data_IF_379203052850
#
_entry.id   IF_379203052850
#
_cell.length_a   1.000
_cell.length_b   1.000
_cell.length_c   1.000
_cell.angle_alpha   90.00
_cell.angle_beta   90.00
_cell.angle_gamma   90.00
#
_symmetry.space_group_name_H-M   'P 1'
#
loop_
_entity.id
_entity.type
_entity.pdbx_description
1 polymer ?
#
# COMPACT_ATOMS: atom_id res chain seq x y z
N UNK A 1 -2.05 -2.83 32.30
CA UNK A 1 -2.30 -2.07 31.58
C UNK A 1 -0.86 -2.24 31.02
N UNK A 2 -0.92 -2.19 29.89
CA UNK A 2 0.33 -2.41 28.92
C UNK A 2 0.27 -1.42 27.64
N UNK A 3 1.27 -0.31 27.19
CA UNK A 3 0.98 0.18 26.13
C UNK A 3 1.09 -0.89 25.07
N UNK A 4 -0.06 -0.65 24.22
CA UNK A 4 0.08 -1.74 22.46
C UNK A 4 1.03 -0.22 21.66
N UNK A 5 2.00 -0.77 21.74
CA UNK A 5 3.08 0.02 20.95
C UNK A 5 2.33 0.25 19.34
N UNK A 6 1.74 0.85 18.98
CA UNK A 6 1.71 1.71 17.31
C UNK A 6 2.69 1.92 16.91
N UNK A 7 4.16 1.41 17.16
CA UNK A 7 5.21 1.58 16.66
C UNK A 7 5.87 0.93 15.96
N UNK A 8 4.95 -0.61 15.47
CA UNK A 8 5.44 -1.49 14.44
C UNK A 8 4.92 -1.03 13.23
N UNK A 9 4.62 -0.38 13.10
CA UNK A 9 4.43 0.64 11.63
C UNK A 9 4.66 1.49 11.15
N UNK A 10 5.67 2.21 12.39
CA UNK A 10 7.01 3.08 12.13
C UNK A 10 8.38 2.68 12.37
N UNK A 11 8.15 1.93 12.35
CA UNK A 11 9.94 0.56 12.01
C UNK A 11 9.76 -0.41 11.18
N UNK A 12 9.19 -0.40 9.93
CA UNK A 12 8.96 -0.77 9.10
C UNK A 12 10.17 -0.84 7.42
N UNK A 13 10.78 -0.02 7.69
CA UNK A 13 11.54 0.66 6.70
C UNK A 13 12.87 1.22 6.96
N UNK A 14 13.90 0.40 7.84
CA UNK A 14 15.21 0.21 7.82
C UNK A 14 15.54 -0.54 6.82
N UNK A 15 15.68 -1.21 5.78
CA UNK A 15 15.85 -2.27 4.57
C UNK A 15 17.27 -1.41 4.41
N UNK A 16 18.42 -1.67 4.77
CA UNK A 16 19.47 -1.71 4.48
C UNK A 16 19.39 -2.91 3.65
N UNK A 17 19.14 -3.23 2.21
CA UNK A 17 18.61 -4.87 1.71
C UNK A 17 19.34 -4.23 0.19
N UNK A 18 20.90 -4.43 -0.02
CA UNK A 18 21.15 -4.63 -1.29
C UNK A 18 20.40 -5.74 -2.39
N UNK A 19 20.19 -4.68 -3.17
CA UNK A 19 19.85 -5.81 -4.81
C UNK A 19 19.47 -4.60 -5.88
N UNK A 20 20.07 -5.39 -7.20
CA UNK A 20 19.69 -4.44 -8.29
C UNK A 20 18.20 -4.63 -8.44
N UNK A 21 17.47 -4.34 -8.14
CA UNK A 21 16.24 -4.89 -8.74
C UNK A 21 15.63 -3.97 -9.44
N UNK A 22 15.19 -4.32 -10.81
CA UNK A 22 14.51 -3.05 -11.40
C UNK A 22 12.86 -2.55 -11.18
N UNK A 23 12.31 -1.87 -11.44
CA UNK A 23 11.46 -1.20 -11.07
C UNK A 23 10.31 -2.23 -11.16
N UNK A 24 9.92 -2.78 -10.31
CA UNK A 24 8.72 -3.65 -10.06
C UNK A 24 9.41 -4.99 -11.00
N UNK A 25 10.00 -5.12 -10.80
CA UNK A 25 10.81 -6.59 -11.59
C UNK A 25 10.09 -6.27 -13.10
N UNK A 26 9.79 -5.28 -13.52
CA UNK A 26 9.05 -4.50 -14.70
C UNK A 26 7.64 -5.75 -15.08
N UNK A 27 6.90 -5.77 -14.05
CA UNK A 27 5.81 -6.61 -14.23
C UNK A 27 5.13 -5.67 -14.53
N UNK A 28 4.21 -5.99 -15.75
CA UNK A 28 3.23 -5.38 -16.26
C UNK A 28 1.72 -5.71 -15.89
N UNK A 29 1.04 -4.92 -15.12
CA UNK A 29 -0.06 -5.07 -14.33
C UNK A 29 -1.10 -4.69 -15.06
N UNK A 30 -2.18 -5.11 -15.10
CA UNK A 30 -3.44 -5.10 -15.22
C UNK A 30 -3.84 -3.62 -14.35
N UNK A 31 -3.40 -2.64 -14.46
CA UNK A 31 -4.12 -1.48 -14.26
C UNK A 31 -4.60 -0.55 -14.80
N UNK A 32 -5.64 0.27 -14.20
CA UNK A 32 -6.13 1.18 -14.86
C UNK A 32 -6.45 2.18 -13.35
N UNK A 33 -6.39 3.63 -13.08
CA UNK A 33 -6.75 4.52 -12.28
C UNK A 33 -7.96 4.68 -12.12
N UNK A 34 -8.93 4.51 -12.77
CA UNK A 34 -10.20 4.81 -12.96
C UNK A 34 -11.00 3.87 -12.34
N UNK A 35 -10.77 2.67 -12.14
CA UNK A 35 -10.91 1.52 -11.67
C UNK A 35 -10.74 1.36 -10.52
N UNK A 36 -9.48 1.48 -10.05
CA UNK A 36 -9.17 1.30 -8.58
C UNK A 36 -9.29 2.59 -7.78
N UNK A 37 -9.44 3.97 -8.18
CA UNK A 37 -10.57 5.21 -7.43
C UNK A 37 -11.43 4.82 -6.56
N UNK A 38 -11.42 5.58 -5.17
CA UNK A 38 -12.53 5.28 -3.81
C UNK A 38 -12.20 3.95 -3.14
N UNK A 39 -13.26 4.04 -2.40
CA UNK A 39 -13.05 2.72 -1.48
C UNK A 39 -13.00 1.52 -1.35
N UNK A 40 -11.84 0.79 -0.73
CA UNK A 40 -11.44 -0.98 -0.64
C UNK A 40 -11.01 -0.89 0.57
N UNK A 41 -11.77 -2.41 1.01
CA UNK A 41 -11.35 -2.69 2.39
C UNK A 41 -10.23 -3.61 2.29
N UNK A 42 -9.37 -3.71 2.92
CA UNK A 42 -8.34 -4.98 3.58
C UNK A 42 -9.15 -6.07 3.92
N UNK A 43 -8.99 -7.10 3.03
CA UNK A 43 -9.66 -8.52 3.70
C UNK A 43 -8.80 -9.20 3.49
N UNK A 44 -7.42 -9.00 3.33
CA UNK A 44 -6.33 -10.65 3.69
C UNK A 44 -4.49 -9.96 3.36
N UNK A 45 -3.87 -10.50 4.01
CA UNK A 45 -1.97 -10.29 3.53
C UNK A 45 -2.03 -11.54 2.99
N UNK A 46 -0.97 -11.84 2.16
CA UNK A 46 0.04 -12.69 2.18
C UNK A 46 1.58 -11.89 2.55
N UNK A 47 1.46 -12.85 3.79
CA UNK A 47 2.86 -12.49 4.73
C UNK A 47 4.07 -13.03 4.34
N UNK A 48 5.08 -12.05 3.88
CA UNK A 48 6.49 -12.58 4.21
C UNK A 48 7.42 -13.54 5.42
N UNK A 49 8.56 -13.89 5.06
CA UNK A 49 9.40 -15.02 6.35
C UNK A 49 9.32 -14.36 7.12
N UNK A 50 9.45 -13.05 7.34
CA UNK A 50 9.45 -11.98 8.61
C UNK A 50 8.44 -11.51 9.45
N UNK A 51 6.95 -11.87 8.66
CA UNK A 51 6.32 -11.29 9.13
C UNK A 51 5.65 -12.18 10.65
N UNK A 52 5.63 -11.47 12.06
CA UNK A 52 5.09 -11.97 13.19
C UNK A 52 3.61 -12.73 13.11
N UNK A 53 3.81 -14.15 13.86
CA UNK A 53 2.60 -14.51 13.95
C UNK A 53 1.38 -13.91 14.31
N UNK A 54 0.87 -12.79 14.46
CA UNK A 54 0.21 -12.43 14.84
C UNK A 54 -1.56 -12.17 13.58
N UNK A 55 -2.53 -11.48 14.35
CA UNK A 55 -3.80 -11.19 13.26
C UNK A 55 -3.15 -10.05 12.34
N UNK A 56 -4.13 -10.12 11.66
CA UNK A 56 -4.50 -8.68 10.70
C UNK A 56 -5.59 -7.81 10.89
N UNK A 57 -5.92 -6.99 10.57
CA UNK A 57 -6.36 -5.71 11.12
C UNK A 57 -7.42 -5.44 10.03
N UNK A 58 -8.80 -5.60 9.75
CA UNK A 58 -9.85 -4.98 8.70
C UNK A 58 -9.91 -3.41 8.62
N UNK A 59 -9.03 -2.71 7.83
CA UNK A 59 -9.15 -1.33 7.64
C UNK A 59 -9.59 -0.97 6.12
N UNK A 60 -9.96 0.57 6.17
CA UNK A 60 -10.63 0.89 4.70
C UNK A 60 -9.31 1.54 4.13
N UNK A 61 -9.18 1.72 2.98
CA UNK A 61 -8.40 2.62 2.19
C UNK A 61 -9.21 3.04 1.16
N UNK A 62 -8.85 4.50 1.15
CA UNK A 62 -9.41 5.32 0.34
C UNK A 62 -8.20 5.74 -0.92
N UNK A 63 -8.41 5.34 -1.98
CA UNK A 63 -7.85 5.92 -3.42
C UNK A 63 -8.21 6.82 -4.10
N UNK A 64 -7.31 7.87 -3.97
CA UNK A 64 -7.76 8.98 -5.15
C UNK A 64 -6.22 9.14 -6.03
N UNK A 65 -6.53 9.76 -7.02
CA UNK A 65 -5.77 10.78 -7.92
C UNK A 65 -5.47 11.71 -7.49
N UNK A 66 -4.34 12.77 -7.75
CA UNK A 66 -3.53 14.14 -7.70
C UNK A 66 -2.33 14.01 -8.76
N UNK A 67 -1.98 15.53 -9.06
CA UNK A 67 -1.02 16.00 -9.84
C UNK A 67 0.48 16.15 -8.72
N UNK A 68 1.38 16.20 -9.83
CA UNK A 68 2.80 16.09 -8.99
C UNK A 68 2.50 17.61 -8.28
N UNK A 69 2.06 18.73 -8.97
CA UNK A 69 2.03 20.15 -8.53
C UNK A 69 1.59 19.94 -6.92
N UNK A 70 0.38 19.18 -6.75
CA UNK A 70 0.28 18.73 -5.76
C UNK A 70 0.92 18.47 -4.23
N UNK A 71 1.79 17.22 -4.78
CA UNK A 71 2.72 16.12 -4.45
C UNK A 71 3.66 17.54 -3.67
N UNK A 72 4.05 18.62 -4.84
CA UNK A 72 5.17 19.40 -4.87
C UNK A 72 5.15 20.01 -3.81
N UNK A 73 3.92 20.97 -3.80
CA UNK A 73 3.41 21.70 -2.65
C UNK A 73 3.66 20.90 -1.40
N UNK A 74 3.45 19.71 -1.27
CA UNK A 74 3.01 18.98 0.40
C UNK A 74 4.35 18.94 0.92
N UNK A 75 5.20 18.47 0.13
CA UNK A 75 6.03 17.70 0.16
C UNK A 75 7.62 19.08 0.81
N UNK A 76 7.14 20.70 -0.19
CA UNK A 76 7.99 21.66 0.60
C UNK A 76 7.21 22.20 1.92
N UNK A 77 5.68 22.01 2.04
CA UNK A 77 5.01 22.37 3.10
C UNK A 77 5.67 21.32 4.41
N UNK A 78 5.74 20.16 4.23
CA UNK A 78 6.13 19.14 5.47
C UNK A 78 7.44 18.84 5.73
N UNK A 79 8.21 19.10 4.95
CA UNK A 79 9.97 19.00 4.73
C UNK A 79 11.02 19.77 4.95
N UNK A 80 11.56 20.22 5.85
CA UNK A 80 12.24 21.23 6.22
C UNK A 80 13.42 21.29 4.96
N UNK A 81 13.84 20.10 4.32
CA UNK A 81 14.98 20.35 3.35
C UNK A 81 14.36 19.56 2.35
N UNK A 82 13.57 20.15 1.30
CA UNK A 82 13.17 19.17 0.21
C UNK A 82 14.12 19.17 -0.96
N UNK A 83 14.80 19.39 -1.15
CA UNK A 83 15.44 19.83 -2.68
C UNK A 83 16.08 18.46 -3.03
N UNK A 84 16.11 17.18 -2.42
CA UNK A 84 16.77 15.67 -2.46
C UNK A 84 15.26 15.08 -3.01
N UNK A 85 14.42 15.54 -2.49
CA UNK A 85 13.32 14.88 -2.75
C UNK A 85 11.90 15.41 -3.43
N UNK A 86 11.84 16.53 -4.01
CA UNK A 86 11.43 16.70 -5.09
C UNK A 86 11.43 15.80 -6.28
N UNK A 87 10.12 15.25 -6.50
CA UNK A 87 10.60 14.51 -7.97
C UNK A 87 11.06 15.64 -9.00
N UNK A 88 11.61 14.79 -10.02
CA UNK A 88 12.53 15.86 -10.72
C UNK A 88 11.72 16.27 -11.92
N UNK A 89 10.39 15.17 -12.25
CA UNK A 89 9.73 15.78 -13.04
C UNK A 89 8.27 15.52 -12.68
N UNK A 90 7.52 16.67 -12.79
CA UNK A 90 6.14 16.76 -12.27
C UNK A 90 5.31 15.56 -13.64
N UNK A 91 5.57 15.11 -14.67
CA UNK A 91 4.58 14.20 -15.25
C UNK A 91 4.26 12.75 -14.60
N UNK A 92 3.49 12.22 -14.97
CA UNK A 92 2.98 11.23 -13.98
C UNK A 92 1.90 10.57 -13.05
N UNK A 93 1.02 9.72 -12.80
CA UNK A 93 0.36 9.66 -12.15
C UNK A 93 0.98 9.89 -10.14
N UNK A 94 -0.15 10.46 -9.89
CA UNK A 94 0.11 10.35 -8.23
C UNK A 94 -1.02 9.69 -7.70
N UNK A 95 -0.89 8.65 -7.61
CA UNK A 95 -2.04 7.64 -6.23
C UNK A 95 -1.82 8.09 -4.63
N UNK A 96 -2.79 8.64 -4.16
CA UNK A 96 -3.10 9.14 -2.81
C UNK A 96 -3.41 7.82 -2.37
N UNK A 97 -3.02 7.05 -1.06
CA UNK A 97 -3.87 6.05 -0.53
C UNK A 97 -4.20 6.45 1.21
N UNK A 98 -5.42 6.95 1.16
CA UNK A 98 -5.47 7.00 3.14
C UNK A 98 -5.79 5.65 3.84
N UNK A 99 -5.30 5.62 4.74
CA UNK A 99 -5.20 4.58 5.16
C UNK A 99 -6.06 5.13 6.50
N UNK A 100 -7.66 4.12 7.15
CA UNK A 100 -8.44 4.56 8.17
C UNK A 100 -8.22 3.95 8.86
N UNK A 101 -7.10 3.23 9.61
CA UNK A 101 -6.87 2.70 11.00
C UNK A 101 -7.50 3.99 12.07
N UNK A 102 -6.71 3.17 13.40
CA UNK A 102 -6.64 3.75 14.89
C UNK A 102 -5.85 4.91 14.55
N UNK A 103 -4.74 4.65 14.03
CA UNK A 103 -3.98 6.47 13.78
C UNK A 103 -4.38 6.19 12.19
N UNK A 104 -4.73 7.26 11.56
CA UNK A 104 -5.07 7.38 10.13
C UNK A 104 -3.89 8.08 9.34
N UNK A 105 -3.70 7.65 8.03
CA UNK A 105 -2.29 8.10 7.70
C UNK A 105 -2.36 8.10 6.33
N UNK A 106 -2.26 9.12 5.24
CA UNK A 106 -2.09 9.09 4.03
C UNK A 106 -0.57 8.79 3.20
N UNK A 107 -0.32 7.99 2.02
CA UNK A 107 0.70 8.09 1.50
C UNK A 107 0.58 7.89 -0.20
N UNK A 108 1.43 8.83 -0.21
CA UNK A 108 1.45 9.08 -2.07
C UNK A 108 2.77 8.52 -2.62
N UNK A 109 2.13 8.37 -3.72
CA UNK A 109 3.13 7.11 -4.48
C UNK A 109 3.00 7.79 -6.11
N UNK A 110 4.74 7.96 -6.39
CA UNK A 110 4.00 8.24 -7.83
C UNK A 110 4.84 7.04 -8.79
N UNK A 111 3.82 7.21 -9.95
CA UNK A 111 4.17 6.28 -11.30
C UNK A 111 5.55 6.00 -11.46
N UNK A 112 5.93 4.57 -12.01
CA UNK A 112 7.21 4.63 -12.32
C UNK A 112 7.11 4.73 -14.11
N UNK A 113 7.90 5.20 -14.02
CA UNK A 113 7.91 5.21 -16.07
C UNK A 113 8.04 4.07 -16.89
N UNK A 114 7.05 3.47 -17.76
CA UNK A 114 7.38 2.51 -18.74
C UNK A 114 6.81 0.88 -18.05
N UNK A 115 6.25 1.31 -16.59
CA UNK A 115 6.25 -0.16 -16.02
C UNK A 115 4.14 0.13 -15.55
N UNK A 116 3.30 -0.39 -16.21
CA UNK A 116 1.90 0.22 -15.62
C UNK A 116 1.56 -0.67 -14.45
N UNK A 117 1.01 0.23 -13.85
CA UNK A 117 0.81 0.05 -12.42
C UNK A 117 1.89 -0.30 -11.01
N UNK A 118 3.40 0.26 -11.43
CA UNK A 118 4.06 0.34 -10.84
C UNK A 118 4.27 1.66 -9.97
N UNK A 119 4.64 1.93 -8.83
CA UNK A 119 4.65 2.91 -8.19
C UNK A 119 5.93 3.34 -6.67
N UNK A 120 6.08 4.47 -7.06
CA UNK A 120 7.63 4.60 -6.07
C UNK A 120 6.35 5.40 -4.62
N UNK A 121 6.92 4.80 -3.56
CA UNK A 121 6.12 5.95 -2.28
C UNK A 121 7.30 6.53 -2.11
N UNK A 122 6.47 8.14 -1.66
CA UNK A 122 7.41 9.14 -2.26
C UNK A 122 7.44 9.91 -0.21
N UNK A 123 6.23 10.01 0.29
CA UNK A 123 5.85 10.25 1.69
C UNK A 123 4.58 10.18 2.15
N UNK A 124 4.53 9.65 3.46
CA UNK A 124 4.15 9.33 4.34
C UNK A 124 3.59 10.60 5.41
N UNK A 125 2.12 10.42 5.83
CA UNK A 125 2.21 11.84 6.73
C UNK A 125 0.88 11.22 7.52
N UNK A 126 1.08 11.14 8.74
CA UNK A 126 -0.23 10.24 10.31
C UNK A 126 -1.04 11.88 10.23
N UNK A 127 -2.78 11.31 10.06
CA UNK A 127 -3.39 12.30 10.03
C UNK A 127 -4.04 12.69 11.41
N UNK A 128 -3.75 13.98 11.89
CA UNK A 128 -4.31 14.13 13.20
C UNK A 128 -3.19 14.29 14.55
N UNK A 129 -1.82 14.19 13.88
CA UNK A 129 -0.87 14.46 14.76
C UNK A 129 -0.43 16.14 14.19
N UNK A 130 -1.05 17.52 15.16
CA UNK A 130 -0.93 18.90 14.36
C UNK A 130 1.02 19.15 14.14
N UNK A 131 1.82 18.16 13.69
CA UNK A 131 3.06 18.02 13.63
C UNK A 131 3.50 17.11 11.86
N UNK A 132 3.19 18.10 11.40
CA UNK A 132 3.43 17.57 9.42
C UNK A 132 5.18 17.58 9.15
N UNK A 133 5.62 17.97 10.21
CA UNK A 133 6.80 17.75 10.08
C UNK A 133 7.77 15.74 9.98
N UNK A 134 6.79 15.27 10.61
CA UNK A 134 6.90 13.60 10.79
C UNK A 134 6.43 12.92 9.61
N UNK A 135 6.56 13.76 8.37
CA UNK A 135 6.47 13.27 7.02
C UNK A 135 8.15 12.29 7.21
N UNK A 136 7.43 10.59 6.84
CA UNK A 136 8.22 10.07 6.59
C UNK A 136 8.62 9.62 5.16
N UNK A 137 9.95 9.55 4.72
CA UNK A 137 10.60 9.74 3.02
C UNK A 137 10.21 7.99 3.17
N UNK A 138 9.23 7.71 2.28
CA UNK A 138 9.61 6.47 1.48
C UNK A 138 10.48 6.18 0.45
N UNK A 139 11.01 4.91 -0.10
CA UNK A 139 11.66 4.88 -1.52
C UNK A 139 11.26 3.41 -1.55
N UNK A 140 10.24 2.98 -1.58
CA UNK A 140 9.56 1.76 -1.48
C UNK A 140 8.89 2.12 -2.54
N UNK A 141 8.98 0.63 -3.69
CA UNK A 141 8.19 0.28 -4.90
C UNK A 141 7.23 -0.21 -4.20
N UNK A 142 5.99 -0.47 -4.77
CA UNK A 142 4.71 -0.85 -4.73
C UNK A 142 4.09 -1.38 -6.63
N UNK A 143 3.61 -2.34 -6.36
CA UNK A 143 2.76 -2.32 -7.51
C UNK A 143 1.32 -2.56 -7.30
N UNK A 144 0.31 -1.91 -8.31
CA UNK A 144 -1.18 -2.37 -8.16
C UNK A 144 -1.59 -2.89 -9.26
N UNK A 145 -2.31 -4.03 -8.85
CA UNK A 145 -2.54 -4.75 -10.05
C UNK A 145 -4.15 -4.95 -9.58
N UNK A 146 -5.14 -4.69 -10.50
CA UNK A 146 -6.46 -5.25 -10.31
C UNK A 146 -6.94 -6.79 -11.64
N UNK A 147 -6.72 -7.82 -10.14
CA UNK A 147 -7.05 -8.98 -10.07
C UNK A 147 -8.44 -9.24 -10.89
N UNK A 148 -8.77 -9.58 -12.25
CA UNK A 148 -10.35 -9.99 -12.77
C UNK A 148 -10.85 -11.20 -12.31
N UNK A 149 -11.42 -11.78 -11.56
CA UNK A 149 -12.04 -13.15 -11.80
C UNK A 149 -13.13 -13.31 -12.17
N UNK A 150 -13.60 -14.49 -12.98
CA UNK A 150 -14.51 -14.92 -13.95
C UNK A 150 -15.93 -15.38 -12.70
N UNK A 151 -16.87 -14.33 -12.53
CA UNK A 151 -18.17 -14.80 -11.86
C UNK A 151 -17.79 -14.01 -10.63
N UNK A 152 -16.88 -13.19 -10.04
CA UNK A 152 -16.62 -12.34 -8.96
C UNK A 152 -16.61 -11.19 -9.23
N UNK A 153 -16.34 -10.10 -8.05
CA UNK A 153 -15.78 -8.98 -8.24
C UNK A 153 -14.20 -8.53 -8.00
N UNK A 154 -13.74 -8.08 -8.92
CA UNK A 154 -12.29 -7.93 -9.33
C UNK A 154 -11.25 -7.63 -7.83
N UNK A 155 -10.55 -8.42 -7.42
CA UNK A 155 -9.61 -7.67 -6.21
C UNK A 155 -8.51 -6.68 -6.73
N UNK A 156 -8.66 -5.78 -5.71
CA UNK A 156 -7.05 -4.95 -5.83
C UNK A 156 -6.08 -5.36 -5.24
N UNK A 157 -4.95 -6.25 -5.81
CA UNK A 157 -3.04 -6.59 -5.18
C UNK A 157 -2.64 -5.16 -4.77
N UNK A 158 -1.96 -4.92 -3.75
CA UNK A 158 -0.87 -3.91 -3.75
C UNK A 158 0.12 -5.01 -3.13
N UNK A 159 1.09 -5.02 -4.06
CA UNK A 159 2.23 -6.16 -4.23
C UNK A 159 3.47 -5.33 -3.64
N UNK A 160 4.00 -5.67 -2.64
CA UNK A 160 5.29 -4.80 -1.92
C UNK A 160 6.63 -6.01 -1.99
N UNK A 161 7.54 -5.25 -2.25
CA UNK A 161 9.02 -5.65 -2.28
C UNK A 161 9.18 -5.48 -0.59
N UNK A 162 8.79 -5.62 -0.01
CA UNK A 162 9.31 -5.53 1.85
C UNK A 162 9.13 -7.05 2.07
N UNK A 163 9.96 -7.05 3.21
CA UNK A 163 10.53 -8.46 3.91
C UNK A 163 8.99 -8.68 5.04
N UNK A 164 8.52 -8.03 5.00
CA UNK A 164 6.98 -7.99 6.25
C UNK A 164 5.56 -8.60 5.52
N UNK A 165 5.23 -8.22 4.14
CA UNK A 165 4.32 -8.39 3.79
C UNK A 165 4.49 -8.36 1.97
N UNK A 166 4.19 -9.50 1.73
CA UNK A 166 4.29 -9.54 0.03
C UNK A 166 3.05 -8.95 -0.35
N UNK A 167 2.20 -9.17 -0.37
CA UNK A 167 0.90 -8.68 -1.05
C UNK A 167 -0.09 -8.34 0.46
N UNK A 168 -0.87 -6.95 -0.05
CA UNK A 168 -2.31 -6.78 0.86
C UNK A 168 -3.01 -7.10 -0.44
N UNK A 169 -4.31 -7.70 -0.38
CA UNK A 169 -5.38 -7.80 -0.59
C UNK A 169 -6.39 -6.94 -0.39
N UNK A 170 -7.41 -6.16 -1.49
CA UNK A 170 -8.52 -5.84 -1.10
C UNK A 170 -9.77 -5.94 -1.72
N UNK A 171 -10.81 -5.62 -1.46
CA UNK A 171 -12.25 -5.70 -1.94
C UNK A 171 -12.72 -3.93 -1.96
N UNK A 172 -14.13 -4.18 -2.75
CA UNK A 172 -15.01 -3.41 -2.22
C UNK A 172 -15.95 -3.18 -1.15
N UNK A 173 -16.22 -4.90 -1.15
CA UNK A 173 -16.74 -5.39 0.07
C UNK A 173 -15.89 -5.78 0.89
N UNK A 174 -16.73 -6.13 2.62
CA UNK A 174 -15.67 -6.76 3.17
C UNK A 174 -16.17 -7.99 3.50
N UNK A 175 -14.75 -8.68 3.81
CA UNK A 175 -15.12 -10.31 4.22
C UNK A 175 -14.41 -10.73 2.79
N UNK A 176 -13.80 -11.90 2.69
CA UNK A 176 -13.59 -12.88 1.81
C UNK A 176 -13.14 -14.59 2.32
N UNK A 177 -13.47 -15.37 2.00
CA UNK A 177 -13.40 -16.99 1.99
C UNK A 177 -11.69 -17.14 1.45
N UNK A 178 -11.56 -18.52 2.19
CA UNK A 178 -10.27 -19.08 1.84
C UNK A 178 -10.25 -19.34 -0.15
N UNK A 179 -11.15 -19.64 -0.32
CA UNK A 179 -11.44 -20.41 -1.51
C UNK A 179 -11.54 -18.86 -2.24
N UNK A 180 -11.77 -18.17 -2.12
CA UNK A 180 -12.04 -16.76 -2.66
C UNK A 180 -10.73 -16.40 -3.33
N UNK A 181 -9.97 -16.49 -2.37
CA UNK A 181 -8.08 -15.81 -2.50
C UNK A 181 -7.81 -16.87 -3.11
N UNK A 182 -7.99 -18.01 -3.70
CA UNK A 182 -7.30 -18.98 -4.57
C UNK A 182 -6.71 -18.19 -5.61
N UNK A 183 -6.95 -17.66 -6.27
CA UNK A 183 -6.76 -16.86 -7.59
C UNK A 183 -5.60 -15.97 -7.37
N UNK A 184 -5.78 -14.90 -6.21
CA UNK A 184 -4.72 -14.28 -5.68
C UNK A 184 -3.23 -14.63 -5.44
N UNK A 185 -3.63 -15.89 -4.84
CA UNK A 185 -2.51 -16.83 -4.16
C UNK A 185 -1.92 -17.29 -5.65
N UNK A 186 -2.32 -18.28 -6.42
CA UNK A 186 -1.87 -18.65 -7.68
C UNK A 186 -1.37 -17.49 -8.26
N UNK A 187 -1.57 -16.15 -8.32
CA UNK A 187 -1.16 -15.21 -9.32
C UNK A 187 0.62 -14.92 -8.56
N UNK A 188 0.41 -14.74 -7.42
CA UNK A 188 1.99 -14.59 -6.57
C UNK A 188 2.43 -15.78 -6.51
N UNK A 189 1.74 -16.62 -6.62
CA UNK A 189 2.86 -17.62 -6.86
C UNK A 189 3.35 -18.46 -8.14
N UNK A 190 3.09 -17.83 -8.88
CA UNK A 190 3.69 -17.82 -10.53
C UNK A 190 4.54 -16.73 -10.35
N UNK A 191 4.86 -14.99 -9.67
CA UNK A 191 5.19 -14.51 -9.90
C UNK A 191 5.92 -14.22 -8.87
N UNK A 192 6.19 -15.00 -7.60
CA UNK A 192 7.18 -14.72 -7.24
C UNK A 192 7.63 -16.10 -5.93
N UNK A 193 6.99 -17.32 -6.46
CA UNK A 193 7.09 -19.13 -6.17
C UNK A 193 6.35 -19.01 -4.70
N UNK A 194 6.55 -19.85 -3.81
CA UNK A 194 5.58 -20.34 -3.01
C UNK A 194 5.77 -19.72 -1.85
N UNK A 195 4.23 -18.79 -1.99
CA UNK A 195 3.53 -17.79 -0.83
C UNK A 195 3.99 -18.83 0.45
N UNK A 196 3.42 -17.90 1.37
CA UNK A 196 3.15 -18.29 3.11
C UNK A 196 1.71 -18.06 2.17
N UNK A 197 0.80 -18.68 3.51
CA UNK A 197 -0.74 -18.70 2.68
C UNK A 197 -1.18 -17.20 3.16
N UNK A 198 -2.12 -17.08 2.92
CA UNK A 198 -2.68 -15.52 3.35
C UNK A 198 -3.45 -16.11 4.69
N UNK A 199 -3.13 -14.66 5.18
CA UNK A 199 -3.49 -14.32 6.50
C UNK A 199 -5.10 -13.73 5.85
N UNK A 200 -6.49 -13.73 6.59
CA UNK A 200 -7.37 -13.46 6.41
C UNK A 200 -7.76 -12.36 7.12
N UNK A 201 -8.28 -11.47 7.18
CA UNK A 201 -8.59 -9.83 8.07
C UNK A 201 -10.52 -10.61 8.53
N UNK A 202 -10.40 -11.24 9.91
CA UNK A 202 -11.46 -11.17 10.43
C UNK A 202 -11.67 -9.70 11.53
N UNK A 203 -10.79 -9.05 11.70
CA UNK A 203 -11.16 -8.22 13.09
C UNK A 203 -11.54 -7.14 12.32
N UNK A 204 -12.50 -6.49 12.04
CA UNK A 204 -12.79 -5.04 11.89
C UNK A 204 -12.84 -4.39 12.88
N UNK A 205 -11.62 -3.20 12.07
CA UNK A 205 -11.79 -2.13 13.26
C UNK A 205 -12.85 -1.08 13.25
N UNK A 206 -12.98 -1.03 14.10
CA UNK A 206 -14.51 -0.13 14.55
C UNK A 206 -14.35 1.46 13.88
N UNK A 207 -15.12 1.22 13.17
CA UNK A 207 -15.44 2.71 12.10
C UNK A 207 -14.94 3.57 13.34
N UNK A 208 -13.97 4.65 13.02
CA UNK A 208 -14.26 5.55 13.89
C UNK A 208 -14.76 7.12 13.31
N UNK A 209 -15.06 6.65 12.15
CA UNK A 209 -15.87 7.77 10.97
C UNK A 209 -17.68 8.01 11.41
N UNK A 210 -17.90 6.99 12.19
CA UNK A 210 -19.66 7.08 12.15
C UNK A 210 -19.74 7.73 13.62
N UNK A 211 -19.43 9.24 13.64
CA UNK A 211 -20.46 9.83 14.23
C UNK A 211 -21.27 10.28 14.12
#
# INVERSE_FOLDING_TARGET
MTPFIILLVITLVNSEGTGNGTNCDNFQANFNLKDVIGDWHVVAIIPEKLFPEKQVMCYKVEISETDGGSLRWLINKTITSPKKLLPKDTDGVIVRQRYHTEHPFDVWSKSVEGVNGCFQQVISLDIGKNDIHKALKHDAMMQLHLLEVEGSKPFLMQMLWGRMVAVVIYRREQGVTQDELKPAFELVHKLRGPPRLPKICDSALRDLLVF
#
